data_IF_860040096661
#
_entry.id   IF_860040096661
#
_cell.length_a   1.000
_cell.length_b   1.000
_cell.length_c   1.000
_cell.angle_alpha   90.00
_cell.angle_beta   90.00
_cell.angle_gamma   90.00
#
_symmetry.space_group_name_H-M   'P 1'
#
loop_
_entity.id
_entity.type
_entity.pdbx_description
1 polymer ?
#
# COMPACT_ATOMS: atom_id res chain seq x y z
N UNK A 1 5.31 -26.90 18.79
CA UNK A 1 6.12 -26.02 18.23
C UNK A 1 4.76 -24.95 17.52
N UNK A 2 5.56 -23.24 17.35
CA UNK A 2 4.18 -22.64 17.31
C UNK A 2 4.05 -22.28 15.96
N UNK A 3 2.99 -22.38 15.36
CA UNK A 3 2.87 -22.61 13.49
C UNK A 3 3.32 -21.54 12.49
N UNK A 4 3.50 -20.15 13.56
CA UNK A 4 4.20 -19.49 12.92
C UNK A 4 5.77 -19.61 12.92
N UNK A 5 6.21 -20.06 13.94
CA UNK A 5 8.02 -20.20 13.90
C UNK A 5 7.88 -21.34 12.39
N UNK A 6 7.65 -22.46 12.53
CA UNK A 6 6.97 -23.29 11.22
C UNK A 6 7.75 -22.05 10.00
N UNK A 7 6.59 -21.29 9.71
CA UNK A 7 6.51 -20.27 8.76
C UNK A 7 7.38 -19.53 8.45
N UNK A 8 8.09 -18.90 9.47
CA UNK A 8 9.32 -18.16 9.45
C UNK A 8 10.35 -18.77 9.19
N UNK A 9 10.64 -19.95 9.47
CA UNK A 9 11.67 -20.78 9.03
C UNK A 9 11.84 -20.92 7.84
N UNK A 10 10.51 -21.32 7.03
CA UNK A 10 9.88 -21.64 5.72
C UNK A 10 10.38 -20.44 4.77
N UNK A 11 10.09 -19.02 5.33
CA UNK A 11 10.48 -17.66 5.08
C UNK A 11 11.78 -17.84 4.71
N UNK A 12 12.86 -18.18 5.59
CA UNK A 12 14.33 -18.19 5.70
C UNK A 12 14.78 -19.24 4.64
N UNK A 13 14.46 -20.13 4.73
CA UNK A 13 15.00 -21.40 3.79
C UNK A 13 14.21 -20.49 2.52
N UNK A 14 13.15 -19.89 1.55
CA UNK A 14 12.64 -19.35 0.73
C UNK A 14 13.94 -18.50 0.19
N UNK A 15 13.85 -17.68 1.15
CA UNK A 15 14.76 -16.52 0.95
C UNK A 15 16.09 -16.68 0.77
N UNK A 16 16.66 -17.45 1.26
CA UNK A 16 18.03 -18.15 1.22
C UNK A 16 18.66 -18.67 0.18
N UNK A 17 17.37 -19.65 -0.55
CA UNK A 17 17.56 -19.85 -1.89
C UNK A 17 17.33 -19.24 -2.72
N UNK A 18 16.91 -17.68 -2.95
CA UNK A 18 17.24 -16.73 -3.56
C UNK A 18 18.79 -16.39 -3.71
N UNK A 19 19.39 -16.49 -2.83
CA UNK A 19 20.71 -15.80 -2.95
C UNK A 19 20.59 -14.27 -2.64
N UNK A 20 20.70 -13.30 -3.68
CA UNK A 20 20.32 -11.63 -3.72
C UNK A 20 19.16 -11.39 -4.51
N UNK A 21 18.13 -10.87 -3.02
CA UNK A 21 17.39 -10.27 -3.74
C UNK A 21 16.96 -8.56 -4.04
N UNK A 22 15.86 -8.08 -4.45
CA UNK A 22 15.35 -6.88 -4.67
C UNK A 22 14.03 -6.89 -4.42
N UNK A 23 13.69 -6.03 -3.00
CA UNK A 23 12.43 -6.35 -2.63
C UNK A 23 11.58 -4.95 -2.88
N UNK A 24 10.77 -5.16 -3.64
CA UNK A 24 9.49 -4.00 -3.83
C UNK A 24 8.87 -3.57 -2.66
N UNK A 25 9.52 -2.00 -2.18
CA UNK A 25 8.80 -1.40 -1.04
C UNK A 25 8.05 -0.63 -1.56
N UNK A 26 6.64 -1.32 -0.90
CA UNK A 26 5.63 0.05 -1.11
C UNK A 26 5.40 1.07 0.40
N UNK A 27 6.07 1.21 1.07
CA UNK A 27 6.25 1.58 2.67
C UNK A 27 4.67 0.80 4.20
N UNK A 28 4.04 -0.21 2.86
CA UNK A 28 3.16 -0.83 3.31
C UNK A 28 3.97 -2.61 4.45
N UNK A 29 2.85 -2.74 5.69
CA UNK A 29 3.27 -3.62 6.88
C UNK A 29 4.00 -5.27 6.12
N UNK A 30 3.78 -5.08 5.22
CA UNK A 30 3.71 -6.60 4.21
C UNK A 30 5.60 -6.60 3.78
N UNK A 31 5.53 -5.84 2.79
CA UNK A 31 6.14 -5.25 2.27
C UNK A 31 7.83 -4.60 2.72
N UNK A 32 7.41 -3.74 4.20
CA UNK A 32 8.31 -3.95 5.26
C UNK A 32 8.99 -4.72 6.27
N UNK A 33 7.41 -5.82 6.57
CA UNK A 33 8.60 -7.02 7.15
C UNK A 33 9.41 -7.97 6.45
N UNK A 34 9.46 -7.93 5.12
CA UNK A 34 10.40 -8.72 4.10
C UNK A 34 11.24 -8.28 4.28
N UNK A 35 11.50 -7.05 4.21
CA UNK A 35 12.52 -6.16 3.71
C UNK A 35 13.27 -6.22 5.88
N UNK A 36 12.62 -6.38 6.89
CA UNK A 36 13.39 -6.23 8.18
C UNK A 36 13.84 -7.48 8.46
N UNK A 37 12.64 -8.28 7.65
CA UNK A 37 13.26 -9.96 8.39
C UNK A 37 14.18 -10.44 7.57
N UNK A 38 14.40 -9.84 5.96
CA UNK A 38 15.50 -10.34 4.88
C UNK A 38 16.63 -9.40 5.85
N UNK A 39 16.72 -8.34 6.40
CA UNK A 39 17.73 -7.61 6.86
C UNK A 39 18.36 -8.64 8.31
N UNK A 40 17.32 -8.96 9.23
CA UNK A 40 18.27 -9.75 10.19
C UNK A 40 18.58 -11.52 9.94
N UNK A 41 18.04 -11.92 8.69
CA UNK A 41 18.78 -13.19 7.91
C UNK A 41 20.51 -12.86 7.16
N UNK A 42 20.82 -11.43 7.32
CA UNK A 42 22.28 -10.94 6.64
C UNK A 42 23.08 -9.94 7.38
N UNK A 43 24.14 -9.67 7.51
CA UNK A 43 24.68 -8.85 7.66
C UNK A 43 25.46 -7.87 6.66
N UNK A 44 24.88 -8.86 5.21
CA UNK A 44 25.91 -7.85 3.87
C UNK A 44 24.41 -7.57 2.32
N UNK A 45 25.00 -7.00 1.96
CA UNK A 45 24.15 -6.74 0.43
C UNK A 45 23.36 -7.13 -0.13
N UNK A 46 23.09 -9.11 0.41
CA UNK A 46 22.09 -9.57 -0.06
C UNK A 46 20.65 -8.98 -0.24
N UNK A 47 20.23 -8.48 0.78
CA UNK A 47 18.62 -7.37 0.36
C UNK A 47 18.92 -6.07 -0.10
N UNK A 48 18.40 -6.07 -0.98
CA UNK A 48 18.29 -4.42 -1.69
C UNK A 48 16.81 -3.75 -1.52
N UNK A 49 16.60 -2.64 -1.32
CA UNK A 49 15.19 -2.08 -1.53
C UNK A 49 14.65 -1.65 -3.05
N UNK A 50 13.75 -1.63 -3.89
CA UNK A 50 13.02 -0.53 -4.55
C UNK A 50 12.01 0.00 -4.71
N UNK A 51 11.73 1.05 -4.50
CA UNK A 51 10.53 2.40 -4.73
C UNK A 51 10.09 2.35 -5.78
N UNK A 52 8.63 2.55 -6.41
CA UNK A 52 8.61 3.36 -7.08
C UNK A 52 7.49 4.21 -6.69
N UNK A 53 8.06 5.77 -7.47
CA UNK A 53 7.11 6.86 -7.27
C UNK A 53 6.54 7.37 -8.37
N UNK A 54 5.64 8.00 -7.71
CA UNK A 54 4.64 9.05 -8.61
C UNK A 54 3.15 9.52 -8.13
N UNK A 55 2.63 10.36 -9.07
CA UNK A 55 1.22 11.32 -8.40
C UNK A 55 0.37 9.76 -7.90
N UNK A 56 0.45 8.82 -8.50
CA UNK A 56 -0.76 7.78 -7.40
C UNK A 56 -0.53 7.28 -6.67
N UNK A 57 0.92 7.58 -5.79
CA UNK A 57 1.21 6.90 -5.26
C UNK A 57 1.21 7.85 -4.13
N UNK A 58 1.39 7.67 -2.31
CA UNK A 58 1.23 8.63 -0.95
C UNK A 58 2.50 9.15 -0.73
N UNK A 59 2.91 10.18 -1.17
CA UNK A 59 4.50 10.72 -0.75
C UNK A 59 5.07 10.12 0.72
N UNK A 60 3.97 10.21 1.79
CA UNK A 60 4.52 9.64 3.04
C UNK A 60 5.23 8.16 3.22
N UNK A 61 4.66 7.24 2.10
CA UNK A 61 4.84 5.85 2.50
C UNK A 61 6.47 5.81 1.53
N UNK A 62 6.27 6.56 0.32
CA UNK A 62 7.72 6.55 -0.18
C UNK A 62 9.32 7.15 0.48
N UNK A 63 8.73 8.72 1.40
CA UNK A 63 9.60 8.87 2.52
C UNK A 63 10.10 8.23 3.79
N UNK A 64 8.45 7.31 4.19
CA UNK A 64 9.14 6.09 5.07
C UNK A 64 9.82 4.95 4.69
N UNK A 65 9.40 4.65 3.03
CA UNK A 65 10.72 3.92 2.92
C UNK A 65 12.10 3.84 2.46
N UNK A 66 12.43 5.12 2.14
CA UNK A 66 13.53 6.04 2.30
C UNK A 66 14.56 5.78 4.14
N UNK A 67 13.41 6.21 4.64
CA UNK A 67 14.08 6.61 5.77
C UNK A 67 14.76 5.13 6.21
N UNK A 68 13.48 4.40 6.28
CA UNK A 68 13.22 2.78 6.54
C UNK A 68 15.05 1.93 6.33
N UNK A 69 14.69 2.32 4.97
CA UNK A 69 15.95 2.06 4.54
C UNK A 69 17.44 2.11 5.09
N UNK A 70 17.49 3.68 5.03
CA UNK A 70 18.59 4.37 5.59
C UNK A 70 18.83 4.07 7.35
N UNK A 71 17.87 3.88 8.01
CA UNK A 71 18.12 3.43 9.47
C UNK A 71 18.98 2.13 9.32
N UNK A 72 18.55 0.89 8.16
CA UNK A 72 18.84 -0.35 8.24
C UNK A 72 20.05 -0.28 7.62
N UNK A 73 20.59 0.96 7.30
CA UNK A 73 21.49 0.62 6.09
C UNK A 73 21.29 0.24 5.04
N UNK A 74 20.43 -0.59 3.97
CA UNK A 74 20.20 -0.79 3.09
C UNK A 74 19.94 -0.35 1.72
N UNK A 75 20.40 -0.71 0.98
CA UNK A 75 20.49 -0.45 -0.67
C UNK A 75 19.11 0.05 -0.98
N UNK A 76 19.09 1.38 -1.48
CA UNK A 76 17.85 1.56 -1.82
C UNK A 76 17.70 2.07 -3.05
N UNK A 77 16.66 2.20 -4.23
CA UNK A 77 16.42 2.81 -4.89
C UNK A 77 14.62 3.32 -5.15
N UNK A 78 15.20 4.79 -5.58
CA UNK A 78 13.33 5.15 -5.95
C UNK A 78 13.48 5.21 -7.92
N UNK A 79 12.17 4.50 -8.02
CA UNK A 79 12.36 4.57 -9.65
C UNK A 79 11.43 5.41 -9.67
N UNK A 80 10.83 6.34 -10.84
CA UNK A 80 10.00 7.43 -11.49
C UNK A 80 9.42 6.52 -12.45
N UNK A 81 7.67 6.82 -11.24
CA UNK A 81 6.58 6.27 -11.88
C UNK A 81 5.62 7.22 -12.87
N UNK A 82 5.92 8.03 -12.94
CA UNK A 82 5.25 9.60 -13.94
C UNK A 82 4.58 8.86 -14.82
N UNK A 83 5.44 7.93 -15.68
CA UNK A 83 4.67 7.76 -17.13
C UNK A 83 3.55 6.80 -16.94
N UNK A 84 3.39 5.73 -15.89
CA UNK A 84 1.82 5.52 -15.42
C UNK A 84 0.69 5.92 -15.80
N UNK A 85 0.99 7.38 -15.05
CA UNK A 85 -0.31 8.17 -14.92
C UNK A 85 -0.99 8.13 -16.43
N UNK A 86 -0.26 8.33 -17.24
CA UNK A 86 -0.81 8.64 -18.72
C UNK A 86 -1.40 7.20 -19.28
N UNK A 87 -0.79 5.76 -18.83
CA UNK A 87 -1.53 5.02 -19.30
C UNK A 87 -2.96 3.88 -18.42
N UNK A 88 -2.74 4.93 -17.22
CA UNK A 88 -4.45 4.27 -16.34
C UNK A 88 -5.02 5.37 -16.50
N UNK A 89 -4.82 6.56 -16.79
CA UNK A 89 -5.39 7.70 -17.03
C UNK A 89 -6.89 7.71 -17.10
N UNK A 90 -7.30 6.84 -18.17
CA UNK A 90 -9.27 6.54 -18.12
C UNK A 90 -9.70 5.62 -17.13
N UNK A 91 -9.06 5.44 -16.42
CA UNK A 91 -9.27 4.67 -15.42
C UNK A 91 -9.96 3.34 -15.75
N UNK A 92 -9.63 2.58 -16.65
CA UNK A 92 -9.97 1.12 -16.52
C UNK A 92 -10.18 0.10 -15.55
N UNK A 93 -11.27 -1.01 -15.95
CA UNK A 93 -11.34 -1.78 -15.05
C UNK A 93 -10.14 -2.19 -14.30
N UNK A 94 -9.38 -2.87 -15.37
CA UNK A 94 -8.37 -3.94 -15.21
C UNK A 94 -6.72 -3.00 -14.98
N UNK A 95 -7.57 -1.49 -14.28
CA UNK A 95 -6.08 -0.35 -13.68
C UNK A 95 -5.10 -1.22 -12.91
N UNK A 96 -5.62 -1.72 -12.17
CA UNK A 96 -4.19 -2.43 -11.01
C UNK A 96 -3.89 -3.44 -12.02
N UNK A 97 -4.20 -4.07 -12.72
CA UNK A 97 -3.33 -5.71 -13.89
C UNK A 97 -2.29 -4.19 -14.59
N UNK A 98 -2.28 -3.36 -15.32
CA UNK A 98 -2.12 -2.70 -16.35
C UNK A 98 -0.76 -1.97 -15.43
N UNK A 99 -1.58 -0.97 -14.33
CA UNK A 99 0.33 -0.16 -13.42
C UNK A 99 0.88 -0.85 -12.92
N UNK A 100 0.48 -2.57 -12.62
CA UNK A 100 1.85 -3.54 -11.10
C UNK A 100 2.33 -4.18 -12.69
N UNK A 101 1.73 -3.65 -14.17
CA UNK A 101 2.41 -4.80 -15.15
C UNK A 101 3.37 -4.00 -15.59
N UNK A 102 3.09 -2.30 -15.77
CA UNK A 102 4.13 -1.87 -16.24
C UNK A 102 5.20 -0.84 -14.94
N UNK A 103 4.86 -0.83 -13.73
CA UNK A 103 5.94 -1.08 -12.93
C UNK A 103 6.54 -2.27 -12.48
N UNK A 104 6.22 -3.06 -12.46
CA UNK A 104 7.23 -4.33 -12.45
C UNK A 104 8.24 -4.78 -13.49
N UNK A 105 7.73 -4.64 -14.51
CA UNK A 105 8.67 -4.63 -16.01
C UNK A 105 9.87 -3.88 -15.65
N UNK A 106 9.30 -2.26 -15.40
CA UNK A 106 10.60 -1.67 -14.73
C UNK A 106 11.49 -2.29 -13.58
N UNK A 107 10.97 -2.41 -12.65
CA UNK A 107 11.46 -3.17 -11.81
C UNK A 107 12.73 -4.39 -11.98
N UNK A 108 11.74 -5.01 -12.61
CA UNK A 108 12.62 -6.55 -12.86
C UNK A 108 13.75 -6.24 -13.62
N UNK A 109 13.94 -5.16 -14.60
CA UNK A 109 15.09 -4.79 -15.46
C UNK A 109 16.10 -4.39 -14.14
N UNK A 110 15.72 -3.74 -13.32
CA UNK A 110 16.64 -3.28 -12.40
C UNK A 110 17.28 -4.55 -11.53
N UNK A 111 16.38 -5.33 -11.09
CA UNK A 111 16.68 -6.18 -10.71
C UNK A 111 17.89 -7.86 -11.15
N UNK A 112 17.52 -7.57 -12.70
CA UNK A 112 18.36 -8.81 -13.47
C UNK A 112 19.05 -7.90 -13.95
N UNK A 113 19.57 -6.54 -13.91
CA UNK A 113 21.41 -6.14 -14.27
C UNK A 113 21.72 -6.07 -13.15
N UNK A 114 21.04 -6.00 -12.17
CA UNK A 114 22.03 -6.17 -10.47
C UNK A 114 22.28 -7.76 -9.86
N UNK A 115 21.83 -8.73 -10.80
CA UNK A 115 21.63 -10.34 -10.45
C UNK A 115 20.94 -10.44 -9.41
N UNK A 116 19.80 -9.77 -9.11
CA UNK A 116 19.08 -10.03 -7.93
C UNK A 116 17.38 -10.46 -8.25
N UNK A 117 17.21 -11.21 -7.26
CA UNK A 117 15.71 -11.76 -7.55
C UNK A 117 14.48 -10.78 -7.06
N UNK A 118 13.37 -10.27 -7.98
CA UNK A 118 12.78 -9.14 -7.63
C UNK A 118 11.23 -10.15 -6.68
N UNK A 119 11.29 -9.78 -5.80
CA UNK A 119 10.43 -9.78 -4.62
C UNK A 119 9.48 -8.93 -4.34
N UNK A 120 8.14 -9.56 -3.92
CA UNK A 120 7.32 -8.91 -3.76
C UNK A 120 6.31 -9.21 -2.50
N UNK A 121 5.52 -7.92 -1.32
CA UNK A 121 5.21 -8.40 0.15
C UNK A 121 4.18 -8.87 -0.46
N UNK A 122 3.62 -9.57 -1.52
CA UNK A 122 1.91 -10.60 -1.51
C UNK A 122 2.04 -11.51 -0.28
N UNK A 123 0.97 -11.61 0.27
CA UNK A 123 0.90 -12.27 1.67
C UNK A 123 -0.20 -13.42 1.03
N UNK A 124 -0.73 -14.40 2.05
CA UNK A 124 -1.17 -15.75 1.86
C UNK A 124 -2.85 -15.12 1.42
N UNK A 125 -2.96 -14.18 2.13
CA UNK A 125 -4.99 -13.51 2.44
C UNK A 125 -4.95 -12.91 0.92
N UNK A 126 -4.46 -12.39 0.57
CA UNK A 126 -4.30 -11.92 -0.82
C UNK A 126 -4.41 -12.30 -2.21
N UNK A 127 -4.82 -14.22 -1.57
CA UNK A 127 -5.36 -14.98 -3.05
C UNK A 127 -6.52 -15.16 -2.84
N UNK A 128 -7.49 -14.33 -1.28
CA UNK A 128 -8.73 -14.64 -1.06
C UNK A 128 -9.37 -13.35 -2.09
N UNK A 129 -8.86 -12.71 -2.46
CA UNK A 129 -9.33 -11.61 -3.36
C UNK A 129 -9.71 -11.47 -4.48
N UNK A 130 -10.41 -10.48 -5.22
CA UNK A 130 -10.36 -10.45 -6.48
C UNK A 130 -9.14 -8.86 -6.82
N UNK A 131 -8.03 -9.51 -7.40
CA UNK A 131 -6.54 -9.29 -7.93
C UNK A 131 -6.25 -8.96 -8.48
N UNK A 132 -6.63 -8.35 -9.88
CA UNK A 132 -5.95 -7.77 -11.18
C UNK A 132 -4.50 -8.18 -11.37
N UNK A 133 -3.77 -7.28 -10.55
CA UNK A 133 -2.63 -6.64 -10.58
C UNK A 133 -1.84 -8.03 -9.81
N UNK A 134 -2.15 -9.32 -9.32
CA UNK A 134 -1.68 -10.22 -8.63
C UNK A 134 -1.00 -11.25 -10.21
N UNK A 135 -2.07 -10.88 -11.18
CA UNK A 135 -2.28 -11.69 -12.48
C UNK A 135 -0.84 -11.35 -13.02
N UNK A 136 -0.52 -10.02 -13.28
CA UNK A 136 0.71 -9.03 -13.80
C UNK A 136 2.06 -9.58 -12.91
N UNK A 137 2.07 -9.63 -11.62
CA UNK A 137 3.41 -10.40 -10.92
C UNK A 137 3.22 -11.64 -11.32
N UNK A 138 2.60 -12.72 -11.11
CA UNK A 138 2.72 -13.73 -11.94
C UNK A 138 2.93 -14.02 -13.77
N UNK A 139 2.51 -13.32 -14.27
CA UNK A 139 2.94 -13.08 -15.96
C UNK A 139 4.58 -12.56 -16.25
N UNK A 140 5.21 -11.60 -15.12
CA UNK A 140 6.58 -11.65 -15.14
C UNK A 140 7.26 -11.96 -14.12
N UNK A 141 6.75 -13.24 -13.55
CA UNK A 141 7.55 -14.73 -12.80
C UNK A 141 8.04 -13.92 -11.60
N UNK A 142 7.38 -12.72 -10.83
CA UNK A 142 7.95 -12.09 -9.52
C UNK A 142 7.18 -12.74 -8.44
N UNK A 143 8.77 -13.57 -7.80
CA UNK A 143 8.19 -14.06 -6.65
C UNK A 143 7.84 -13.90 -5.51
N UNK A 144 6.70 -14.22 -4.50
CA UNK A 144 5.87 -13.91 -3.13
C UNK A 144 6.41 -14.49 -2.03
N UNK A 145 7.73 -14.40 -1.41
CA UNK A 145 8.04 -15.61 -0.41
C UNK A 145 7.02 -15.87 0.45
N UNK A 146 6.30 -14.34 1.25
CA UNK A 146 5.66 -14.44 2.09
C UNK A 146 4.18 -15.44 2.03
N UNK A 147 3.39 -15.43 0.51
CA UNK A 147 2.68 -15.89 0.15
C UNK A 147 3.31 -17.40 0.25
N UNK A 148 4.44 -17.63 -0.26
CA UNK A 148 5.19 -19.33 -0.86
C UNK A 148 5.45 -19.99 0.99
N UNK A 149 5.69 -18.90 1.66
CA UNK A 149 5.79 -19.03 3.57
C UNK A 149 3.74 -19.60 3.92
N UNK A 150 3.32 -19.09 3.21
CA UNK A 150 2.04 -19.51 4.09
C UNK A 150 1.15 -18.37 5.03
N UNK A 151 2.18 -17.35 5.09
CA UNK A 151 1.91 -16.63 5.81
C UNK A 151 0.89 -15.45 5.39
N UNK A 152 -0.24 -14.91 6.80
CA UNK A 152 -1.41 -14.30 6.47
C UNK A 152 -0.95 -13.08 7.36
N UNK A 153 -2.05 -11.55 6.71
CA UNK A 153 -1.58 -10.37 7.37
C UNK A 153 -1.53 -10.27 8.93
N UNK A 154 -2.34 -11.11 9.85
CA UNK A 154 -2.36 -11.44 10.85
C UNK A 154 -0.52 -11.74 11.70
N UNK A 155 -0.60 -12.70 10.53
CA UNK A 155 1.11 -13.51 11.43
C UNK A 155 1.90 -12.35 10.76
N UNK A 156 2.04 -11.92 9.92
CA UNK A 156 3.27 -10.54 9.36
C UNK A 156 2.89 -9.88 10.38
N UNK A 157 1.99 -9.28 11.09
CA UNK A 157 2.13 -7.93 12.10
C UNK A 157 2.41 -8.82 13.10
N UNK A 158 2.35 -9.84 13.92
CA UNK A 158 2.56 -10.34 15.12
C UNK A 158 4.32 -10.77 14.79
N UNK A 159 4.84 -11.18 13.80
CA UNK A 159 6.12 -11.36 13.39
C UNK A 159 6.92 -9.84 13.50
N UNK A 160 6.48 -9.07 12.77
CA UNK A 160 7.11 -8.10 12.84
C UNK A 160 6.99 -6.83 13.93
N UNK A 161 6.09 -7.14 15.01
CA UNK A 161 5.72 -6.49 15.92
C UNK A 161 6.88 -7.25 17.04
N UNK A 162 7.35 -8.89 17.08
CA UNK A 162 7.99 -9.40 17.54
C UNK A 162 9.41 -9.38 17.24
N UNK A 163 10.03 -9.37 15.88
CA UNK A 163 10.91 -8.92 15.13
C UNK A 163 11.47 -7.38 16.19
N UNK A 164 10.50 -6.59 16.39
CA UNK A 164 11.26 -5.15 16.95
C UNK A 164 10.80 -5.47 18.12
N UNK A 165 10.63 -6.15 18.73
CA UNK A 165 10.57 -6.15 20.18
C UNK A 165 12.30 -7.14 20.86
N UNK A 166 12.19 -7.88 19.51
CA UNK A 166 13.64 -8.78 20.17
C UNK A 166 15.06 -8.16 19.56
N UNK A 167 15.08 -6.98 18.47
CA UNK A 167 15.82 -6.58 17.66
C UNK A 167 15.87 -5.06 18.08
N UNK A 168 16.28 -4.14 18.61
CA UNK A 168 16.61 -3.14 19.25
C UNK A 168 16.37 -1.92 17.99
N UNK A 169 17.60 -2.50 17.04
CA UNK A 169 18.36 -1.69 15.99
C UNK A 169 17.00 -1.82 14.71
N UNK A 170 16.16 -3.22 14.63
CA UNK A 170 14.65 -2.77 13.81
C UNK A 170 13.86 -2.12 14.71
N UNK A 171 13.67 -2.44 16.15
CA UNK A 171 12.78 -0.83 16.53
C UNK A 171 13.30 0.36 16.27
N UNK A 172 14.19 0.79 16.75
CA UNK A 172 14.78 1.89 15.87
C UNK A 172 14.71 2.05 14.47
N UNK A 173 14.82 1.85 13.75
CA UNK A 173 14.44 1.72 12.40
C UNK A 173 13.10 1.35 11.55
N UNK A 174 12.16 1.33 12.37
CA UNK A 174 11.27 1.28 11.91
C UNK A 174 10.21 2.36 12.43
N UNK A 175 10.68 3.04 13.52
CA UNK A 175 10.07 4.53 13.83
C UNK A 175 9.06 4.83 14.48
N UNK A 176 8.38 3.82 13.97
CA UNK A 176 6.41 4.27 14.66
C UNK A 176 6.25 2.40 14.35
N UNK A 177 5.24 2.08 15.27
CA UNK A 177 4.51 0.90 15.32
C UNK A 177 3.82 0.50 14.35
N UNK A 178 4.65 0.12 13.11
CA UNK A 178 4.18 0.07 11.88
C UNK A 178 2.99 -1.48 11.51
N UNK A 179 3.46 -2.23 12.51
CA UNK A 179 2.22 -3.27 12.50
C UNK A 179 0.80 -3.15 12.54
N UNK A 180 0.62 -1.73 13.46
CA UNK A 180 -1.03 -1.72 13.62
C UNK A 180 -0.97 -0.30 12.66
N UNK A 181 -0.21 0.10 11.49
CA UNK A 181 -0.66 0.70 10.47
C UNK A 181 -2.15 0.00 9.46
N UNK A 182 -3.40 1.07 8.95
CA UNK A 182 -4.12 0.29 8.05
C UNK A 182 -4.12 0.11 6.83
N UNK A 183 -4.58 -1.07 6.53
CA UNK A 183 -4.23 -1.29 4.83
C UNK A 183 -3.95 0.43 4.07
N UNK A 184 -3.17 1.00 3.41
CA UNK A 184 -3.30 1.83 2.53
C UNK A 184 -3.38 1.60 0.88
N UNK A 185 -4.17 1.59 0.07
CA UNK A 185 -4.43 1.40 -1.48
C UNK A 185 -3.57 2.76 -2.02
N UNK A 186 -3.61 2.60 -2.81
CA UNK A 186 -3.00 3.39 -3.86
C UNK A 186 -4.44 4.26 -4.17
N UNK A 187 -3.41 5.44 -4.28
CA UNK A 187 -4.60 7.10 -4.65
C UNK A 187 -5.80 6.75 -5.52
N UNK A 188 -5.11 6.12 -6.71
CA UNK A 188 -6.12 6.18 -7.80
C UNK A 188 -7.25 5.61 -7.35
N UNK A 189 -7.38 4.56 -7.00
CA UNK A 189 -8.60 4.00 -5.83
C UNK A 189 -9.67 4.70 -4.98
N UNK A 190 -9.72 6.33 -5.42
CA UNK A 190 -10.47 7.23 -4.77
C UNK A 190 -11.58 7.36 -5.89
N UNK A 191 -10.83 7.53 -7.30
CA UNK A 191 -11.49 7.64 -8.29
C UNK A 191 -12.54 6.46 -8.41
N UNK A 192 -14.06 6.86 -9.28
CA UNK A 192 -14.42 6.21 -9.60
C UNK A 192 -14.13 5.46 -11.01
N UNK A 193 -14.44 4.08 -11.41
CA UNK A 193 -13.80 3.79 -12.48
C UNK A 193 -14.32 4.67 -13.80
N UNK A 194 -13.55 4.58 -15.05
CA UNK A 194 -14.02 5.24 -16.37
C UNK A 194 -14.03 7.10 -16.19
N UNK A 195 -13.72 7.57 -14.69
CA UNK A 195 -13.53 8.98 -14.54
C UNK A 195 -11.76 8.91 -14.88
N UNK A 196 -11.91 9.84 -15.33
CA UNK A 196 -10.58 10.35 -15.99
C UNK A 196 -9.68 10.53 -14.39
N UNK A 197 -8.12 10.13 -14.21
CA UNK A 197 -7.81 10.36 -13.14
C UNK A 197 -6.79 11.45 -13.83
N UNK A 198 -6.63 12.25 -12.68
CA UNK A 198 -5.21 13.25 -13.05
C UNK A 198 -4.58 13.55 -12.08
N UNK A 199 -3.62 14.34 -11.94
CA UNK A 199 -2.62 14.67 -11.18
C UNK A 199 -3.52 15.80 -9.42
N UNK A 200 -4.32 16.63 -10.18
CA UNK A 200 -4.85 17.44 -9.28
C UNK A 200 -6.04 16.73 -8.85
N UNK A 201 -6.48 15.50 -9.13
CA UNK A 201 -7.69 15.12 -8.02
C UNK A 201 -6.71 14.24 -6.88
N UNK A 202 -5.70 13.71 -7.99
CA UNK A 202 -5.08 12.47 -6.50
C UNK A 202 -4.38 13.39 -5.42
N UNK A 203 -4.07 14.79 -5.95
CA UNK A 203 -3.74 15.41 -4.72
C UNK A 203 -4.71 16.54 -3.88
N UNK A 204 -5.73 16.53 -4.19
CA UNK A 204 -6.85 16.90 -3.79
C UNK A 204 -7.35 16.07 -2.97
N UNK A 205 -7.28 14.47 -3.05
CA UNK A 205 -7.73 13.26 -2.34
C UNK A 205 -6.66 12.96 -1.39
N UNK A 206 -5.09 13.11 -1.75
CA UNK A 206 -4.30 12.84 -0.54
C UNK A 206 -4.37 14.00 -0.17
N UNK A 207 -4.20 15.43 0.01
CA UNK A 207 -4.44 16.43 1.33
C UNK A 207 -5.71 16.32 2.02
N UNK A 208 -6.97 15.80 1.57
CA UNK A 208 -7.88 15.49 1.96
C UNK A 208 -8.18 14.37 3.15
N UNK A 209 -7.48 13.36 2.66
CA UNK A 209 -7.09 12.03 3.81
C UNK A 209 -6.13 12.45 4.83
N UNK A 210 -4.81 13.12 4.22
CA UNK A 210 -3.94 14.03 5.36
C UNK A 210 -4.44 14.98 6.40
N UNK A 211 -5.42 15.94 6.32
CA UNK A 211 -5.90 16.60 6.40
C UNK A 211 -7.54 15.97 7.81
N UNK A 212 -7.91 14.79 7.31
CA UNK A 212 -8.44 14.24 8.00
C UNK A 212 -8.18 13.12 9.09
N UNK A 213 -6.85 12.78 8.56
CA UNK A 213 -5.82 11.85 9.41
C UNK A 213 -5.33 12.63 10.63
N UNK A 214 -4.85 14.27 10.23
CA UNK A 214 -4.63 14.70 11.51
C UNK A 214 -5.55 15.36 12.57
N UNK A 215 -6.93 14.87 11.86
CA UNK A 215 -8.04 15.32 13.17
C UNK A 215 -8.27 13.98 14.09
N UNK A 216 -7.50 12.57 13.74
CA UNK A 216 -7.27 11.83 14.39
C UNK A 216 -8.11 10.62 13.99
N UNK A 217 -8.40 10.50 12.34
CA UNK A 217 -9.48 9.00 11.79
C UNK A 217 -7.71 8.18 11.18
N UNK A 218 -7.85 7.62 12.28
CA UNK A 218 -6.79 6.23 11.92
C UNK A 218 -7.22 5.73 10.45
N UNK A 219 -8.29 5.04 10.14
CA UNK A 219 -9.02 4.85 8.75
C UNK A 219 -9.74 5.63 8.69
N UNK A 220 -9.41 6.42 7.06
CA UNK A 220 -10.39 6.98 6.58
C UNK A 220 -10.21 7.18 4.65
N UNK A 221 -10.53 7.02 3.83
CA UNK A 221 -10.73 7.49 2.63
C UNK A 221 -11.81 8.67 1.96
N UNK A 222 -11.18 9.08 1.56
CA UNK A 222 -12.48 10.30 0.76
C UNK A 222 -11.88 9.99 -0.76
N UNK A 223 -13.65 9.75 -1.41
CA UNK A 223 -13.49 9.23 -2.86
C UNK A 223 -14.35 10.61 -3.72
N UNK A 224 -13.22 10.91 -4.73
CA UNK A 224 -13.75 11.56 -5.56
C UNK A 224 -14.83 11.97 -6.44
N UNK A 225 -15.87 12.64 -6.55
CA UNK A 225 -16.86 12.41 -7.03
C UNK A 225 -17.00 13.56 -7.71
N UNK A 226 -16.21 14.46 -8.72
CA UNK A 226 -16.17 15.76 -9.54
C UNK A 226 -15.95 16.18 -8.34
N UNK A 227 -16.86 17.60 -8.18
CA UNK A 227 -16.85 18.57 -7.40
C UNK A 227 -17.01 17.88 -5.13
N UNK A 228 -17.15 17.00 -5.30
CA UNK A 228 -17.91 16.33 -4.06
C UNK A 228 -16.74 15.53 -3.56
N UNK A 229 -16.21 15.71 -2.05
CA UNK A 229 -15.49 14.67 -1.35
C UNK A 229 -16.43 13.69 -0.74
N UNK A 230 -16.76 12.52 -1.36
CA UNK A 230 -17.28 11.53 0.11
C UNK A 230 -16.38 10.87 0.77
N UNK A 231 -16.58 11.30 2.02
CA UNK A 231 -15.99 10.51 3.45
C UNK A 231 -16.13 9.63 3.76
N UNK A 232 -15.34 8.95 4.00
CA UNK A 232 -15.87 7.52 4.33
C UNK A 232 -14.85 7.00 5.60
N UNK A 233 -15.43 6.95 6.95
CA UNK A 233 -14.18 6.51 7.76
C UNK A 233 -15.35 5.06 8.46
N UNK A 234 -14.48 4.81 9.71
CA UNK A 234 -14.99 3.98 10.23
C UNK A 234 -16.61 3.82 10.92
N UNK A 235 -17.43 3.24 11.36
CA UNK A 235 -18.79 3.12 11.57
C UNK A 235 -18.77 4.10 12.79
N UNK A 236 -17.70 3.25 13.88
CA UNK A 236 -17.11 4.15 15.43
C UNK A 236 -17.05 5.68 15.31
N UNK A 237 -16.63 6.26 14.17
CA UNK A 237 -16.33 7.53 13.73
C UNK A 237 -17.43 8.57 13.47
N UNK A 238 -18.17 7.74 12.95
CA UNK A 238 -19.40 8.84 12.23
C UNK A 238 -20.17 9.71 13.08
N UNK A 239 -19.92 9.19 15.00
CA UNK A 239 -20.93 10.26 15.99
C UNK A 239 -19.74 11.18 15.91
N UNK A 240 -18.41 11.35 15.41
CA UNK A 240 -17.70 13.02 15.59
C UNK A 240 -18.29 13.96 14.58
N UNK A 241 -19.59 13.37 13.74
CA UNK A 241 -19.97 14.57 12.48
C UNK A 241 -21.35 14.89 13.53
N UNK A 242 -21.83 14.26 14.44
CA UNK A 242 -22.97 14.82 15.08
C UNK A 242 -22.67 16.18 15.74
N UNK A 243 -21.33 16.78 15.74
CA UNK A 243 -20.74 18.55 16.36
C UNK A 243 -20.76 18.96 15.12
N UNK A 244 -21.99 20.30 15.21
CA UNK A 244 -21.43 20.88 13.98
C UNK A 244 -20.44 22.28 13.92
N UNK A 245 -19.64 22.18 15.37
CA UNK A 245 -18.72 23.25 14.64
C UNK A 245 -17.75 21.88 14.76
N UNK A 246 -17.32 20.93 14.67
CA UNK A 246 -16.46 19.68 13.90
C UNK A 246 -17.28 19.30 12.60
N UNK A 247 -18.28 19.71 11.89
CA UNK A 247 -18.55 19.21 10.85
C UNK A 247 -18.20 20.67 10.01
N UNK A 248 -18.47 22.04 10.59
CA UNK A 248 -17.74 22.73 9.53
C UNK A 248 -16.58 23.19 9.58
N UNK A 249 -15.89 22.81 10.59
CA UNK A 249 -14.24 22.20 10.72
C UNK A 249 -13.95 21.48 9.34
N UNK A 250 -14.47 20.11 9.04
CA UNK A 250 -14.11 19.46 8.75
C UNK A 250 -14.61 19.89 6.90
N UNK A 251 -15.92 20.32 6.63
CA UNK A 251 -16.25 21.15 5.41
C UNK A 251 -15.12 22.36 5.20
N UNK A 252 -14.76 22.92 5.57
CA UNK A 252 -13.73 24.23 5.48
C UNK A 252 -12.19 23.96 5.07
N UNK A 253 -12.23 22.53 5.87
CA UNK A 253 -10.90 21.93 5.59
C UNK A 253 -10.78 21.17 3.83
N UNK A 254 -11.57 20.75 3.70
CA UNK A 254 -12.01 19.80 2.70
C UNK A 254 -12.15 20.52 1.43
N UNK A 255 -12.59 21.70 1.58
CA UNK A 255 -12.38 22.99 0.47
C UNK A 255 -11.36 23.49 0.37
N UNK A 256 -10.40 23.72 1.28
CA UNK A 256 -8.89 24.25 0.97
C UNK A 256 -8.48 22.98 0.44
N UNK A 257 -8.85 21.62 0.47
CA UNK A 257 -7.94 20.83 -0.71
C UNK A 257 -8.22 20.76 -1.88
N UNK A 258 -8.94 21.70 -1.85
CA UNK A 258 -9.70 21.69 -3.70
C UNK A 258 -11.42 21.07 -4.05
N UNK A 259 -11.99 20.66 -2.91
CA UNK A 259 -13.03 19.96 -3.11
C UNK A 259 -14.33 21.41 -3.42
N UNK A 260 -15.39 21.33 -3.86
CA UNK A 260 -16.35 22.29 -3.47
C UNK A 260 -17.54 21.80 -2.23
N UNK A 261 -17.41 20.58 -2.15
CA UNK A 261 -18.78 19.90 -1.47
C UNK A 261 -17.92 19.16 -0.25
N UNK A 262 -18.18 18.74 0.97
CA UNK A 262 -18.00 17.38 1.63
C UNK A 262 -19.04 16.47 2.01
N UNK A 263 -19.37 15.35 1.82
CA UNK A 263 -20.36 14.72 2.19
C UNK A 263 -19.40 13.25 3.28
N UNK A 264 -20.37 12.88 3.81
CA UNK A 264 -20.03 11.46 4.58
C UNK A 264 -21.11 10.66 4.35
N UNK A 265 -20.27 9.70 3.85
CA UNK A 265 -20.60 8.47 3.80
C UNK A 265 -21.46 7.48 4.73
N UNK A 266 -22.96 7.39 5.02
CA UNK A 266 -23.49 7.14 6.04
C UNK A 266 -23.39 4.89 5.95
N UNK A 267 -22.68 4.47 4.82
CA UNK A 267 -22.61 3.37 5.15
C UNK A 267 -20.68 3.10 5.78
N UNK A 268 -19.84 4.23 6.04
CA UNK A 268 -18.88 4.19 6.09
C UNK A 268 -17.96 3.15 5.03
N UNK A 269 -16.30 3.36 5.59
CA UNK A 269 -15.65 2.65 5.54
C UNK A 269 -15.85 0.89 5.44
N UNK A 270 -15.96 0.29 4.17
CA UNK A 270 -15.14 -0.94 3.99
C UNK A 270 -14.64 -1.21 2.84
N UNK A 271 -13.92 -2.47 2.85
CA UNK A 271 -12.85 -2.88 2.03
C UNK A 271 -13.46 -3.33 0.48
N UNK A 272 -13.03 -3.16 -0.37
CA UNK A 272 -13.24 -3.05 -1.58
C UNK A 272 -14.58 -2.37 -1.75
N UNK A 273 -14.89 -1.51 -1.14
CA UNK A 273 -16.19 -0.74 -1.58
C UNK A 273 -16.93 -0.45 -3.01
N UNK A 274 -15.50 0.14 -3.53
CA UNK A 274 -15.65 0.35 -5.38
C UNK A 274 -16.13 -0.45 -6.35
N UNK A 275 -15.21 -1.92 -5.68
CA UNK A 275 -15.11 -2.97 -6.81
C UNK A 275 -16.74 -3.67 -6.30
N UNK A 276 -17.90 -3.97 -5.68
CA UNK A 276 -18.99 -3.62 -5.55
C UNK A 276 -19.91 -2.92 -6.71
N UNK A 277 -19.34 -1.53 -6.57
CA UNK A 277 -20.12 -0.35 -7.34
C UNK A 277 -20.44 -1.08 -9.04
N UNK A 278 -19.19 -1.66 -9.45
CA UNK A 278 -18.88 -2.00 -10.69
C UNK A 278 -19.82 -3.30 -10.90
N UNK A 279 -20.44 -4.46 -9.57
CA UNK A 279 -21.59 -5.20 -10.08
C UNK A 279 -23.02 -4.80 -10.11
N UNK A 280 -23.06 -3.75 -9.64
CA UNK A 280 -24.32 -3.08 -9.52
C UNK A 280 -24.69 -2.46 -10.98
N UNK A 281 -24.27 -1.91 -11.73
CA UNK A 281 -24.59 -2.33 -13.72
C UNK A 281 -24.74 -3.77 -13.95
N UNK A 282 -24.17 -4.26 -13.46
CA UNK A 282 -24.27 -5.53 -14.54
C UNK A 282 -25.30 -6.73 -14.11
N UNK A 283 -26.23 -6.13 -13.12
CA UNK A 283 -27.33 -6.93 -12.75
C UNK A 283 -28.99 -6.21 -13.49
N UNK A 284 -28.89 -5.05 -14.08
CA UNK A 284 -30.03 -4.26 -15.08
C UNK A 284 -29.66 -4.00 -16.74
N UNK A 285 -29.43 -5.32 -17.34
CA UNK A 285 -29.37 -5.55 -18.43
C UNK A 285 -30.43 -6.73 -18.96
#
# INVERSE_FOLDING_TARGET
>A
MDRLQDKLEALKKILTGYGRILIALSGGVDSVFLLTFAYTLWEDDRAAAVTASGPHFADDETEYAKRLCANLGISHRIVPADHILPVIKHNPEDRCYICKKEIFTALKKYADDEGRVLTDGTNLDDMDDYRPGYRALQELGITNPLKDAGLTKQEIRRALSELADSDPSVKAALMTDIWNKPAFACLASRIPYREMITEEKLAAVYRAEVFLRDLGFDQVRVRHHGDVARIEVLPEDRCRFYDSDFMDKVNDGIRNCGFRFAALDLGGYKMGNLNKMGNLDKKEI
#
